data_IF_870818982435
#
_entry.id   IF_870818982435
#
_cell.length_a   1.000
_cell.length_b   1.000
_cell.length_c   1.000
_cell.angle_alpha   90.00
_cell.angle_beta   90.00
_cell.angle_gamma   90.00
#
_symmetry.space_group_name_H-M   'P 1'
#
loop_
_entity.id
_entity.type
_entity.pdbx_description
1 polymer ?
#
# COMPACT_ATOMS: atom_id res chain seq x y z
N UNK A 1 -17.64 0.72 37.25
CA UNK A 1 -16.92 -0.24 35.32
C UNK A 1 -16.69 0.67 34.77
N UNK A 2 -15.27 1.12 34.56
CA UNK A 2 -14.86 2.21 33.40
C UNK A 2 -14.56 1.52 32.62
N UNK A 3 -15.26 1.35 31.76
CA UNK A 3 -14.78 0.86 30.26
C UNK A 3 -13.89 1.43 29.97
N UNK A 4 -12.14 1.10 29.87
CA UNK A 4 -10.82 1.63 29.15
C UNK A 4 -11.49 1.53 27.61
N UNK A 5 -11.82 3.11 26.98
CA UNK A 5 -11.63 2.72 25.08
C UNK A 5 -11.03 2.53 24.46
N UNK A 6 -9.36 2.62 25.88
CA UNK A 6 -8.05 2.50 24.90
C UNK A 6 -6.98 1.16 24.70
N UNK A 7 -7.83 0.08 24.74
CA UNK A 7 -7.71 -0.83 24.89
C UNK A 7 -7.09 -1.79 23.12
N UNK A 8 -8.04 -0.61 21.95
CA UNK A 8 -8.29 -1.21 20.25
C UNK A 8 -7.60 -0.18 19.38
N UNK A 9 -6.63 0.56 19.47
CA UNK A 9 -6.03 2.01 19.27
C UNK A 9 -4.98 1.11 18.71
N UNK A 10 -4.22 1.37 17.25
CA UNK A 10 -3.42 0.57 16.69
C UNK A 10 -2.95 2.18 15.65
N UNK A 11 -1.37 2.31 15.89
CA UNK A 11 -1.02 3.34 15.15
C UNK A 11 0.04 2.34 13.70
N UNK A 12 0.02 2.68 12.76
CA UNK A 12 0.39 2.54 11.68
C UNK A 12 1.59 3.27 11.65
N UNK A 13 2.58 2.43 10.91
CA UNK A 13 3.98 3.31 10.63
C UNK A 13 4.35 1.97 9.62
N UNK A 14 4.31 3.44 8.74
CA UNK A 14 4.83 2.53 6.95
C UNK A 14 6.17 2.67 6.37
N UNK A 15 6.51 2.53 5.21
CA UNK A 15 7.76 2.54 4.75
C UNK A 15 7.23 3.54 3.40
N UNK A 16 8.31 4.20 2.28
CA UNK A 16 8.00 5.22 1.53
C UNK A 16 6.91 4.57 0.86
N UNK A 17 6.25 3.90 0.23
CA UNK A 17 5.42 3.24 -0.54
C UNK A 17 4.22 3.05 -0.26
N UNK A 18 3.42 3.53 1.50
CA UNK A 18 2.67 3.46 2.44
C UNK A 18 2.51 2.11 2.56
N UNK A 19 3.60 1.33 2.95
CA UNK A 19 3.16 -0.22 2.85
C UNK A 19 2.81 -0.49 4.93
N UNK A 20 3.12 -1.25 5.59
CA UNK A 20 2.71 -1.32 6.65
C UNK A 20 4.16 -2.04 7.33
N UNK A 21 4.90 -1.68 7.88
CA UNK A 21 6.22 -1.13 8.44
C UNK A 21 6.17 -2.17 9.68
N UNK A 22 5.45 -1.14 10.74
CA UNK A 22 5.48 -1.25 12.19
C UNK A 22 3.84 -1.05 12.89
N UNK A 23 3.84 -1.74 13.47
CA UNK A 23 2.38 -1.45 14.47
C UNK A 23 2.76 -1.24 15.40
N UNK A 24 2.41 0.16 16.08
CA UNK A 24 2.07 -0.26 17.68
C UNK A 24 0.98 -0.01 18.56
N UNK A 25 0.70 -0.36 19.35
CA UNK A 25 -0.28 -0.15 20.20
C UNK A 25 -0.05 1.28 21.47
N UNK A 26 -0.89 1.78 21.43
CA UNK A 26 -1.16 3.49 22.51
C UNK A 26 -0.27 3.80 23.17
N UNK A 27 0.28 2.51 23.70
CA UNK A 27 1.35 2.65 24.87
C UNK A 27 2.95 2.70 24.00
N UNK A 28 2.73 2.66 22.82
CA UNK A 28 3.94 2.56 22.23
C UNK A 28 5.02 1.44 21.75
N UNK A 29 4.11 0.12 22.50
CA UNK A 29 4.52 -1.13 22.21
C UNK A 29 4.24 -1.75 20.80
N UNK A 30 5.16 -2.47 20.14
CA UNK A 30 5.34 -2.65 18.96
C UNK A 30 4.61 -4.24 19.30
N UNK A 31 3.59 -4.29 18.31
CA UNK A 31 2.67 -5.27 18.27
C UNK A 31 2.74 -6.10 16.94
N UNK A 32 3.26 -5.55 15.80
CA UNK A 32 3.80 -5.87 14.47
C UNK A 32 4.62 -5.30 13.55
N UNK A 33 5.62 -5.93 13.18
CA UNK A 33 6.86 -5.67 12.12
C UNK A 33 7.14 -6.51 10.81
N UNK A 34 7.01 -5.58 9.96
CA UNK A 34 6.46 -6.55 8.37
C UNK A 34 7.43 -6.01 7.74
N UNK A 35 8.32 -6.78 7.00
CA UNK A 35 9.27 -6.21 5.62
C UNK A 35 8.85 -7.20 4.70
N UNK A 36 8.56 -6.45 3.18
CA UNK A 36 8.42 -7.15 2.01
C UNK A 36 9.31 -6.95 1.28
N UNK A 37 9.88 -8.17 0.17
CA UNK A 37 10.22 -8.15 -1.16
C UNK A 37 9.39 -7.41 -1.73
N UNK A 38 10.39 -6.63 -3.31
CA UNK A 38 10.08 -5.78 -3.90
C UNK A 38 8.53 -5.75 -4.10
N UNK A 39 7.95 -6.73 -4.32
CA UNK A 39 6.47 -7.38 -5.41
C UNK A 39 5.61 -7.41 -4.01
N UNK A 40 5.86 -7.12 -3.06
CA UNK A 40 4.69 -6.88 -2.07
C UNK A 40 4.75 -8.58 -0.61
N UNK A 41 5.36 -9.54 -1.35
CA UNK A 41 5.37 -11.12 -0.60
C UNK A 41 6.41 -10.98 0.47
N UNK A 42 5.64 -11.17 1.70
CA UNK A 42 6.13 -11.08 3.35
C UNK A 42 7.21 -11.80 3.16
N UNK A 43 8.55 -10.81 3.49
CA UNK A 43 9.59 -11.85 3.82
C UNK A 43 9.84 -11.48 4.99
N UNK A 44 9.69 -10.83 5.72
CA UNK A 44 9.85 -11.34 7.63
C UNK A 44 8.59 -10.54 8.40
N UNK A 45 7.96 -11.13 8.86
CA UNK A 45 6.93 -11.09 10.11
C UNK A 45 7.36 -11.51 11.10
N UNK A 46 6.91 -10.69 12.17
CA UNK A 46 7.32 -10.83 13.89
C UNK A 46 5.77 -10.00 14.52
N UNK A 47 5.57 -10.97 15.16
CA UNK A 47 4.30 -10.55 16.13
C UNK A 47 4.52 -10.62 17.61
N UNK A 48 4.05 -9.79 18.02
CA UNK A 48 3.38 -9.94 19.81
C UNK A 48 2.23 -9.87 20.02
N UNK A 49 1.68 -11.25 20.24
CA UNK A 49 0.11 -11.12 20.17
C UNK A 49 -0.44 -11.66 19.47
N UNK A 50 -1.98 -12.04 19.27
CA UNK A 50 -2.57 -12.62 18.45
C UNK A 50 -3.53 -11.54 17.44
N UNK A 51 -3.32 -10.45 17.60
CA UNK A 51 -3.75 -9.58 16.82
C UNK A 51 -2.49 -9.82 15.50
N UNK A 52 -3.50 -9.06 14.29
CA UNK A 52 -2.90 -9.33 12.74
C UNK A 52 -3.41 -7.91 11.50
N UNK A 53 -2.64 -7.39 11.42
CA UNK A 53 -3.36 -6.50 10.36
C UNK A 53 -3.60 -7.17 9.04
N UNK A 54 -4.85 -7.10 8.37
CA UNK A 54 -4.45 -7.67 6.75
C UNK A 54 -4.45 -6.63 6.07
N UNK A 55 -3.96 -5.21 6.32
CA UNK A 55 -3.33 -3.93 5.73
C UNK A 55 -2.08 -4.19 5.37
N UNK A 56 -1.07 -4.39 4.35
CA UNK A 56 0.59 -4.89 4.21
C UNK A 56 1.12 -4.10 3.03
N UNK A 57 1.17 -4.83 2.41
CA UNK A 57 1.77 -3.84 1.20
C UNK A 57 1.01 -2.66 0.75
N UNK A 58 1.54 -1.53 0.17
CA UNK A 58 0.73 -0.30 -0.10
C UNK A 58 -1.06 0.10 0.73
N UNK A 59 -0.66 -0.51 1.76
CA UNK A 59 -2.10 -0.65 2.83
C UNK A 59 -3.06 -1.15 2.00
N UNK A 60 -3.02 -2.02 1.14
CA UNK A 60 -3.63 -3.47 0.70
C UNK A 60 -4.22 -4.06 1.50
N UNK A 61 -5.31 -4.48 1.55
CA UNK A 61 -5.81 -5.87 2.33
C UNK A 61 -4.78 -6.93 1.34
N UNK A 62 -4.42 -7.93 2.11
CA UNK A 62 -3.91 -9.51 1.92
C UNK A 62 -5.19 -10.16 2.63
N UNK A 63 -5.92 -10.83 1.54
CA UNK A 63 -6.37 -11.79 1.94
C UNK A 63 -5.68 -13.22 2.14
N UNK A 64 -5.79 -13.82 3.48
CA UNK A 64 -5.56 -15.16 3.99
C UNK A 64 -5.80 -15.91 3.28
N UNK A 65 -6.74 -15.84 2.55
CA UNK A 65 -7.36 -17.37 1.86
C UNK A 65 -6.74 -17.76 0.83
N UNK A 66 -6.09 -16.42 -0.10
CA UNK A 66 -5.73 -16.51 -1.52
C UNK A 66 -4.58 -16.22 -1.70
N UNK A 67 -4.00 -15.18 -0.77
CA UNK A 67 -1.93 -14.39 -0.57
C UNK A 67 -3.01 -13.57 -1.58
N UNK A 68 -3.70 -13.20 -1.69
CA UNK A 68 -3.45 -11.95 -2.95
C UNK A 68 -4.19 -10.77 -2.63
N UNK A 69 -3.54 -9.67 -2.88
CA UNK A 69 -3.87 -8.05 -2.34
C UNK A 69 -5.13 -7.54 -3.05
N UNK A 70 -5.87 -7.11 -2.85
CA UNK A 70 -7.31 -6.51 -2.65
C UNK A 70 -6.99 -5.21 -3.49
N UNK A 71 -6.61 -4.24 -4.79
CA UNK A 71 -6.61 -3.14 -5.04
C UNK A 71 -8.05 -2.33 -5.53
N UNK A 72 -9.28 -3.13 -5.32
CA UNK A 72 -10.25 -2.64 -5.57
C UNK A 72 -10.61 -2.96 -7.28
N UNK A 73 -9.86 -2.74 -8.37
CA UNK A 73 -10.01 -3.24 -9.72
C UNK A 73 -9.52 -4.58 -9.74
N UNK A 74 -8.44 -5.13 -9.26
CA UNK A 74 -7.74 -5.95 -9.68
C UNK A 74 -6.78 -6.76 -8.42
N UNK A 75 -6.60 -8.14 -8.36
CA UNK A 75 -6.14 -8.80 -7.25
C UNK A 75 -4.78 -8.78 -7.91
N UNK A 76 -3.47 -8.35 -6.92
CA UNK A 76 -1.95 -8.45 -7.18
C UNK A 76 -1.79 -9.96 -6.61
N UNK A 77 -1.31 -10.51 -7.41
CA UNK A 77 -0.38 -11.84 -6.96
C UNK A 77 1.18 -11.46 -6.81
N UNK A 78 1.65 -11.35 -5.16
CA UNK A 78 2.99 -10.86 -4.37
C UNK A 78 4.04 -11.62 -5.18
N UNK A 79 3.50 -13.05 -5.40
CA UNK A 79 4.47 -14.19 -5.23
C UNK A 79 4.89 -14.47 -6.65
N UNK A 80 3.40 -14.26 -7.91
CA UNK A 80 4.24 -14.22 -8.99
C UNK A 80 4.39 -12.98 -9.69
N UNK A 81 4.26 -11.37 -9.31
CA UNK A 81 5.00 -10.26 -9.53
C UNK A 81 3.20 -9.31 -10.77
N UNK A 82 2.77 -9.88 -10.20
CA UNK A 82 1.49 -9.81 -11.25
C UNK A 82 0.11 -9.88 -10.96
N UNK A 83 -0.66 -8.76 -12.06
CA UNK A 83 -2.11 -8.94 -11.68
C UNK A 83 -3.08 -10.30 -12.03
N UNK A 84 -3.71 -10.83 -11.35
CA UNK A 84 -4.61 -11.51 -11.72
C UNK A 84 -5.32 -11.71 -12.96
N UNK A 85 -5.43 -10.07 -13.62
CA UNK A 85 -6.75 -10.04 -14.13
C UNK A 85 -6.13 -9.02 -14.95
N UNK A 86 -6.70 -8.24 -16.68
CA UNK A 86 -6.20 -8.17 -17.22
C UNK A 86 -6.44 -6.32 -17.25
N UNK A 87 -5.63 -5.48 -17.13
CA UNK A 87 -5.25 -4.00 -16.90
C UNK A 87 -7.50 -3.31 -17.65
N UNK A 88 -8.09 -3.15 -16.89
CA UNK A 88 -8.86 -2.20 -17.46
C UNK A 88 -8.22 -0.73 -18.80
N UNK A 89 -7.29 -0.28 -18.41
CA UNK A 89 -6.32 0.66 -19.05
C UNK A 89 -5.36 -0.27 -20.15
N UNK A 90 -5.15 -1.24 -20.80
CA UNK A 90 -4.37 -1.80 -20.95
C UNK A 90 -4.33 -0.82 -22.09
N UNK A 91 -4.86 -0.67 -22.60
CA UNK A 91 -4.71 0.00 -24.22
C UNK A 91 -3.96 1.23 -24.11
N UNK A 92 -4.30 2.04 -23.12
CA UNK A 92 -3.02 2.68 -23.01
C UNK A 92 -1.54 2.65 -22.59
N UNK A 93 -1.57 1.69 -22.19
CA UNK A 93 -0.03 1.15 -21.88
C UNK A 93 0.81 0.29 -23.48
N UNK A 94 0.67 0.38 -23.79
CA UNK A 94 1.04 -0.13 -25.47
C UNK A 94 2.49 -0.15 -25.49
N UNK A 95 2.73 -1.81 -25.10
CA UNK A 95 4.12 -2.50 -25.00
C UNK A 95 4.32 -2.91 -23.99
N UNK A 96 3.45 -2.61 -22.93
CA UNK A 96 3.19 -3.53 -21.49
C UNK A 96 2.23 -4.45 -21.51
N UNK A 97 2.55 -5.64 -20.86
CA UNK A 97 2.01 -6.93 -20.43
C UNK A 97 0.86 -6.41 -19.42
N UNK A 98 -0.56 -6.50 -19.64
CA UNK A 98 -1.87 -6.45 -19.07
C UNK A 98 -2.04 -6.83 -17.76
N UNK A 99 -0.92 -7.50 -17.63
CA UNK A 99 -0.53 -8.18 -16.31
C UNK A 99 0.49 -8.00 -15.39
N UNK A 100 0.96 -6.81 -16.24
CA UNK A 100 2.48 -6.42 -15.47
C UNK A 100 1.86 -4.90 -13.72
N UNK A 101 2.62 -5.60 -12.82
CA UNK A 101 2.55 -4.38 -11.95
C UNK A 101 3.61 -3.82 -12.09
N UNK A 102 3.20 -2.23 -11.67
CA UNK A 102 3.93 -0.90 -11.85
C UNK A 102 5.04 -0.98 -12.82
N UNK A 103 4.91 -0.84 -14.02
CA UNK A 103 5.91 -1.35 -15.04
C UNK A 103 6.97 -2.18 -14.79
N UNK A 104 6.86 -3.04 -13.84
CA UNK A 104 8.19 -4.01 -13.09
C UNK A 104 9.34 -3.26 -12.65
N UNK A 105 8.59 -1.96 -11.87
CA UNK A 105 9.71 -1.16 -10.83
C UNK A 105 8.87 -1.04 -9.35
N UNK A 106 8.49 -2.14 -9.25
CA UNK A 106 7.49 -1.46 -7.80
C UNK A 106 8.56 -1.07 -6.57
N UNK A 107 9.19 -0.62 -6.81
CA UNK A 107 10.28 0.10 -5.79
C UNK A 107 10.05 1.68 -5.69
N UNK A 108 9.69 1.96 -6.97
CA UNK A 108 9.40 3.10 -7.53
C UNK A 108 7.57 3.66 -7.38
N UNK A 109 7.23 2.55 -8.15
CA UNK A 109 5.96 2.94 -8.76
C UNK A 109 4.90 2.24 -7.89
N UNK A 110 3.81 2.92 -7.94
CA UNK A 110 2.72 2.34 -6.91
C UNK A 110 1.30 2.45 -7.89
N UNK A 111 0.66 0.80 -7.45
CA UNK A 111 -0.72 1.33 -8.90
C UNK A 111 -1.75 1.69 -7.49
N UNK A 112 -2.84 2.31 -7.13
CA UNK A 112 -3.56 2.74 -6.32
C UNK A 112 -4.92 2.22 -6.10
N UNK A 113 -5.32 1.59 -7.04
CA UNK A 113 -6.74 1.52 -7.54
C UNK A 113 -6.45 0.03 -8.10
N UNK A 114 -5.19 -0.52 -8.88
CA UNK A 114 -5.07 -1.56 -9.66
C UNK A 114 -5.57 -1.05 -11.58
N UNK A 115 -5.55 0.32 -11.40
CA UNK A 115 -6.00 0.62 -12.68
C UNK A 115 -4.35 1.59 -13.23
N UNK A 116 -4.01 2.54 -12.94
CA UNK A 116 -3.10 3.68 -13.05
C UNK A 116 -1.96 3.09 -12.32
N UNK A 117 -0.76 3.98 -12.67
CA UNK A 117 0.39 3.50 -12.24
C UNK A 117 0.69 5.10 -11.65
N UNK A 118 1.33 5.40 -10.54
CA UNK A 118 1.93 6.41 -9.76
C UNK A 118 3.15 6.63 -9.66
N UNK A 119 4.18 7.61 -9.50
CA UNK A 119 5.61 8.28 -9.22
C UNK A 119 5.14 8.67 -8.03
N UNK A 120 6.07 8.48 -6.62
CA UNK A 120 6.48 9.71 -5.56
C UNK A 120 7.88 9.98 -5.93
N UNK A 121 7.88 11.08 -5.49
CA UNK A 121 8.74 12.49 -5.47
C UNK A 121 9.32 12.38 -3.79
N UNK A 122 10.45 12.81 -4.29
CA UNK A 122 11.31 13.07 -2.53
C UNK A 122 10.39 13.75 -1.79
N UNK A 123 9.43 14.86 -2.04
CA UNK A 123 8.89 16.04 -1.43
C UNK A 123 7.17 14.88 -1.04
N UNK A 124 7.52 13.62 -1.55
CA UNK A 124 6.11 13.31 -1.32
C UNK A 124 4.77 13.44 -1.95
N UNK A 125 4.81 14.26 -3.62
CA UNK A 125 4.02 14.34 -4.20
C UNK A 125 3.85 13.21 -5.43
N UNK A 126 2.60 13.21 -5.85
CA UNK A 126 2.87 11.78 -6.43
C UNK A 126 2.20 12.42 -7.89
N UNK A 127 2.54 11.77 -9.28
CA UNK A 127 2.68 12.48 -10.55
C UNK A 127 1.86 10.74 -10.58
N UNK A 128 1.18 10.79 -12.23
CA UNK A 128 0.41 9.76 -12.83
C UNK A 128 1.82 9.41 -13.89
N UNK A 129 2.10 8.49 -14.55
CA UNK A 129 3.09 7.96 -15.42
C UNK A 129 2.92 7.95 -16.92
N UNK A 130 1.46 7.86 -16.92
CA UNK A 130 1.14 8.60 -18.36
C UNK A 130 0.14 9.97 -18.58
N UNK A 131 0.27 10.97 -18.05
CA UNK A 131 -0.58 12.04 -18.21
C UNK A 131 -0.76 12.13 -19.44
N UNK A 132 -2.32 12.13 -19.84
CA UNK A 132 -2.93 12.40 -21.14
C UNK A 132 -3.00 14.20 -20.82
N UNK A 133 -2.25 14.33 -20.20
CA UNK A 133 -2.26 16.13 -20.18
C UNK A 133 -3.42 16.82 -18.63
N UNK A 134 -4.38 15.52 -18.32
CA UNK A 134 -5.73 16.00 -17.32
C UNK A 134 -5.22 15.35 -16.39
N UNK A 135 -4.84 14.97 -16.06
CA UNK A 135 -5.04 14.34 -14.59
C UNK A 135 -3.64 14.69 -13.77
N UNK A 136 -3.55 16.29 -12.97
CA UNK A 136 -2.76 16.22 -12.15
C UNK A 136 -3.76 15.77 -10.82
N UNK A 137 -3.34 14.31 -10.29
CA UNK A 137 -4.31 14.23 -9.14
C UNK A 137 -3.77 14.77 -8.19
N UNK A 138 -3.59 15.83 -7.18
CA UNK A 138 -2.76 16.43 -6.09
C UNK A 138 -3.79 15.80 -5.16
N UNK A 139 -3.18 14.67 -4.20
CA UNK A 139 -3.03 14.47 -2.84
C UNK A 139 -2.09 15.23 -2.15
N UNK A 140 -2.22 15.41 -0.90
CA UNK A 140 -1.52 16.13 0.12
C UNK A 140 -0.81 14.89 1.13
N UNK A 141 0.61 14.89 0.93
CA UNK A 141 1.25 14.37 2.46
C UNK A 141 1.43 15.31 3.77
N UNK A 142 0.43 15.01 4.36
CA UNK A 142 0.52 16.02 5.82
C UNK A 142 1.69 15.51 6.65
N UNK A 143 3.10 16.42 6.34
CA UNK A 143 3.78 15.83 7.85
C UNK A 143 3.94 16.60 8.88
N UNK A 144 3.24 16.07 9.87
CA UNK A 144 2.68 16.87 11.12
C UNK A 144 4.61 16.21 11.70
N UNK A 145 4.86 17.07 12.67
CA UNK A 145 6.78 17.00 13.06
C UNK A 145 6.92 15.83 13.99
N UNK A 146 5.52 14.51 14.42
CA UNK A 146 5.54 13.68 15.55
C UNK A 146 5.83 12.47 14.99
N UNK A 147 4.28 12.04 14.08
CA UNK A 147 4.19 11.10 13.50
C UNK A 147 3.65 10.89 11.96
N UNK A 148 4.38 9.95 11.50
CA UNK A 148 4.27 9.86 10.06
C UNK A 148 2.69 8.92 9.50
N UNK A 149 2.10 9.65 9.82
CA UNK A 149 0.49 9.04 9.05
C UNK A 149 0.05 9.82 8.03
N UNK A 150 -0.21 8.54 6.80
CA UNK A 150 -0.91 8.79 5.87
C UNK A 150 -2.37 8.89 5.92
N UNK A 151 -2.69 9.99 5.79
CA UNK A 151 -4.26 9.97 5.86
C UNK A 151 -4.48 9.96 3.75
N UNK A 152 -4.83 9.20 3.18
CA UNK A 152 -5.89 9.22 2.03
C UNK A 152 -6.92 9.57 2.32
N UNK A 153 -7.53 11.23 1.82
CA UNK A 153 -8.46 11.42 2.05
C UNK A 153 -9.33 11.57 0.23
N UNK A 154 -10.44 11.00 0.09
CA UNK A 154 -10.64 10.73 -1.62
C UNK A 154 -12.34 11.91 -1.10
N UNK A 155 -13.11 12.85 -2.33
CA UNK A 155 -13.49 13.18 -2.54
C UNK A 155 -14.86 12.95 -3.05
#
# INVERSE_FOLDING_TARGET
MTRKMHDNIRLYHVDHLGSTALVTDIDGEITQHVAYIPYGEVFVEQRNGSWNTPYLFNAKELDEETGLYYYGARYLDPTNAAWLSVDPLFEKYVGMTPYGYCAGNPVKLVDMEGRDIYVFDEEGNFSHIISDGTDKARGYLMKNESHDAILFNFA
#
